data_IF_850351578509
#
_entry.id   IF_850351578509
#
_cell.length_a   1.000
_cell.length_b   1.000
_cell.length_c   1.000
_cell.angle_alpha   90.00
_cell.angle_beta   90.00
_cell.angle_gamma   90.00
#
_symmetry.space_group_name_H-M   'P 1'
#
loop_
_entity.id
_entity.type
_entity.pdbx_description
1 polymer ?
#
# COMPACT_ATOMS: atom_id res chain seq x y z
N UNK A 1 3.76 -0.62 20.08
CA UNK A 1 4.15 -0.54 21.88
C UNK A 1 6.12 -0.99 21.41
N UNK A 2 6.32 -0.61 22.18
CA UNK A 2 8.04 -1.08 21.72
C UNK A 2 8.21 -1.20 20.71
N UNK A 3 8.21 -0.04 19.68
CA UNK A 3 8.09 0.17 18.60
C UNK A 3 7.73 -0.98 17.39
N UNK A 4 7.00 -1.79 18.08
CA UNK A 4 5.57 -2.70 16.93
C UNK A 4 4.46 -2.36 17.50
N UNK A 5 3.51 -2.33 15.71
CA UNK A 5 2.46 -2.09 15.64
C UNK A 5 1.24 -3.12 16.72
N UNK A 6 0.54 -2.97 17.24
CA UNK A 6 -0.18 -3.81 18.08
C UNK A 6 -1.51 -3.32 17.47
N UNK A 7 -2.49 -2.54 16.86
CA UNK A 7 -3.29 -2.05 16.09
C UNK A 7 -3.15 -0.75 15.35
N UNK A 8 -4.12 -0.98 14.23
CA UNK A 8 -3.95 -0.12 13.60
C UNK A 8 -5.42 -0.07 12.72
N UNK A 9 -5.96 1.27 12.75
CA UNK A 9 -7.61 1.68 12.55
C UNK A 9 -6.83 2.48 11.23
N UNK A 10 -7.82 2.43 10.22
CA UNK A 10 -8.03 2.81 8.93
C UNK A 10 -9.02 3.31 8.36
N UNK A 11 -9.75 4.80 8.46
CA UNK A 11 -10.58 5.70 8.06
C UNK A 11 -10.95 5.83 6.54
N UNK A 12 -11.79 5.26 5.72
CA UNK A 12 -11.86 5.70 4.31
C UNK A 12 -12.66 6.34 3.78
N UNK A 13 -13.40 6.96 3.90
CA UNK A 13 -14.59 7.87 3.87
C UNK A 13 -15.08 7.90 2.22
N UNK A 14 -14.32 7.41 1.38
CA UNK A 14 -14.34 7.94 -0.03
C UNK A 14 -14.08 5.90 -0.47
N UNK A 15 -14.25 4.98 0.35
CA UNK A 15 -13.87 4.04 -0.40
C UNK A 15 -15.23 3.52 -0.35
N UNK A 16 -15.48 2.80 -1.76
CA UNK A 16 -17.00 2.04 -1.43
C UNK A 16 -17.07 1.13 -0.87
N UNK A 17 -17.72 0.60 -0.51
CA UNK A 17 -18.45 -0.84 0.61
C UNK A 17 -18.02 -1.67 -0.13
N UNK A 18 -18.72 -1.71 -1.13
CA UNK A 18 -19.05 -2.49 -2.02
C UNK A 18 -17.75 -2.90 -3.32
N UNK A 19 -16.92 -3.67 -3.14
CA UNK A 19 -15.75 -3.18 -4.26
C UNK A 19 -15.98 -3.71 -5.46
N UNK A 20 -17.63 -4.19 -5.90
CA UNK A 20 -17.98 -4.14 -7.15
C UNK A 20 -18.37 -3.44 -7.95
N UNK A 21 -18.55 -1.90 -7.10
CA UNK A 21 -18.97 -1.21 -7.45
C UNK A 21 -17.85 0.08 -8.33
N UNK A 22 -18.25 0.83 -9.62
CA UNK A 22 -17.05 1.51 -9.83
C UNK A 22 -16.47 2.37 -8.78
N UNK A 23 -15.14 2.85 -8.51
CA UNK A 23 -14.55 3.44 -7.97
C UNK A 23 -14.40 4.97 -8.67
N UNK A 24 -15.02 5.49 -7.15
CA UNK A 24 -14.83 7.09 -8.02
C UNK A 24 -14.11 7.59 -8.17
N UNK A 25 -14.41 8.13 -9.97
CA UNK A 25 -12.98 9.08 -10.82
C UNK A 25 -12.35 9.33 -10.23
N UNK A 26 -11.01 9.75 -10.79
CA UNK A 26 -10.04 10.60 -10.29
C UNK A 26 -10.84 12.00 -9.88
N UNK A 27 -10.84 12.68 -8.99
CA UNK A 27 -10.77 14.24 -9.08
C UNK A 27 -12.44 14.40 -8.37
N UNK A 28 -13.20 13.41 -8.63
CA UNK A 28 -14.79 13.29 -8.29
C UNK A 28 -15.17 13.54 -6.58
N UNK A 29 -14.33 14.12 -6.55
CA UNK A 29 -14.95 14.43 -4.70
C UNK A 29 -16.26 15.12 -4.02
N UNK A 30 -16.91 15.02 -5.23
CA UNK A 30 -17.99 15.45 -5.57
C UNK A 30 -19.40 14.13 -4.90
N UNK A 31 -19.69 14.35 -3.68
CA UNK A 31 -20.48 13.72 -2.73
C UNK A 31 -22.49 14.55 -3.07
N UNK A 32 -22.73 13.61 -3.98
CA UNK A 32 -24.30 13.54 -4.30
C UNK A 32 -25.09 12.55 -3.38
N UNK A 33 -24.51 11.96 -2.71
CA UNK A 33 -24.75 10.51 -1.80
C UNK A 33 -23.59 9.92 -0.78
N UNK A 34 -23.46 10.03 -0.35
CA UNK A 34 -22.68 9.39 0.51
C UNK A 34 -23.25 7.65 0.94
N UNK A 35 -23.99 7.30 0.57
CA UNK A 35 -24.69 6.31 -0.22
C UNK A 35 -23.87 4.97 -0.68
N UNK A 36 -23.39 4.23 0.68
CA UNK A 36 -22.23 2.75 0.00
C UNK A 36 -21.40 3.06 -0.17
N UNK A 37 -20.93 4.44 0.63
CA UNK A 37 -19.09 4.58 0.40
C UNK A 37 -19.19 4.53 2.42
N UNK A 38 -17.64 5.16 2.26
CA UNK A 38 -17.15 5.05 3.97
C UNK A 38 -16.98 3.64 4.57
N UNK A 39 -15.86 3.63 4.52
CA UNK A 39 -15.34 2.19 4.92
C UNK A 39 -14.35 2.27 6.41
N UNK A 40 -14.19 1.51 7.45
CA UNK A 40 -13.06 1.61 8.04
C UNK A 40 -12.63 0.38 8.40
N UNK A 41 -11.66 0.01 8.34
CA UNK A 41 -10.40 -0.92 8.25
C UNK A 41 -9.56 -0.81 9.76
N UNK A 42 -9.77 -2.27 10.26
CA UNK A 42 -8.72 -2.39 11.48
C UNK A 42 -8.27 -3.62 11.02
N UNK A 43 -6.81 -3.91 12.31
CA UNK A 43 -5.75 -4.97 12.22
C UNK A 43 -5.46 -5.21 13.24
N UNK A 44 -5.33 -5.84 13.93
CA UNK A 44 -4.90 -6.13 15.30
C UNK A 44 -3.97 -7.26 15.07
N UNK A 45 -2.48 -7.72 15.93
CA UNK A 45 -1.18 -8.13 15.86
C UNK A 45 -1.92 -9.48 15.63
N UNK A 46 -1.41 -10.67 14.88
CA UNK A 46 -2.19 -12.03 15.09
C UNK A 46 -3.58 -12.39 15.25
N UNK A 47 -4.22 -11.29 15.18
CA UNK A 47 -6.10 -11.33 14.99
C UNK A 47 -6.37 -11.08 13.03
N UNK A 48 -5.27 -10.87 12.45
CA UNK A 48 -6.48 -11.05 11.22
C UNK A 48 -6.89 -9.39 10.98
N UNK A 49 -6.97 -8.62 9.66
CA UNK A 49 -7.10 -7.86 9.02
C UNK A 49 -9.11 -7.63 8.71
N UNK A 50 -9.96 -6.66 9.15
CA UNK A 50 -10.94 -6.51 8.74
C UNK A 50 -11.60 -5.06 8.11
N UNK A 51 -13.01 -4.98 8.24
CA UNK A 51 -13.72 -3.94 7.50
C UNK A 51 -14.91 -4.07 8.00
N UNK A 52 -15.25 -2.68 8.06
CA UNK A 52 -16.67 -3.01 8.56
C UNK A 52 -17.45 -1.35 7.97
N UNK A 53 -18.46 -0.62 8.07
CA UNK A 53 -19.11 0.51 7.26
C UNK A 53 -18.86 1.96 8.42
N UNK A 54 -18.11 3.02 7.86
CA UNK A 54 -17.73 3.66 8.93
C UNK A 54 -18.56 4.15 9.54
N UNK A 55 -19.73 4.36 9.29
CA UNK A 55 -20.83 4.90 9.90
C UNK A 55 -21.92 4.65 10.61
N UNK A 56 -21.12 2.89 10.52
CA UNK A 56 -22.42 2.04 11.35
C UNK A 56 -21.48 1.25 12.57
N UNK A 57 -21.49 1.77 14.31
CA UNK A 57 -20.74 1.19 14.72
C UNK A 57 -21.42 -0.60 15.60
N UNK A 58 -21.82 -0.37 14.95
CA UNK A 58 -22.52 -1.89 15.34
C UNK A 58 -22.60 -2.94 14.07
N UNK A 59 -22.12 -2.58 13.12
CA UNK A 59 -21.91 -3.59 11.93
C UNK A 59 -20.91 -4.77 12.32
N UNK A 60 -20.68 -6.00 12.24
CA UNK A 60 -19.83 -6.89 12.83
C UNK A 60 -19.03 -6.17 11.91
N UNK A 61 -17.62 -6.83 12.47
CA UNK A 61 -16.07 -6.67 11.04
C UNK A 61 -16.00 -7.69 10.42
N UNK A 62 -16.04 -7.73 9.02
CA UNK A 62 -15.93 -8.63 7.97
C UNK A 62 -14.54 -9.00 7.72
N UNK A 63 -14.07 -10.09 7.90
CA UNK A 63 -12.62 -10.02 7.28
C UNK A 63 -12.35 -10.21 6.15
N UNK A 64 -11.32 -9.55 6.24
CA UNK A 64 -10.14 -8.77 4.82
C UNK A 64 -8.94 -9.69 4.68
N UNK A 65 -8.65 -9.99 3.02
CA UNK A 65 -7.34 -10.65 2.76
C UNK A 65 -7.08 -10.11 1.43
N UNK A 66 -6.15 -10.26 1.12
CA UNK A 66 -5.21 -9.76 -0.68
C UNK A 66 -5.54 -10.68 -1.24
N UNK A 67 -5.64 -10.15 -2.37
CA UNK A 67 -6.30 -11.33 -3.76
C UNK A 67 -5.45 -12.14 -3.62
N UNK A 68 -4.99 -13.42 -3.80
CA UNK A 68 -4.24 -14.08 -4.21
C UNK A 68 -4.32 -14.26 -5.91
N UNK A 69 -3.12 -14.37 -5.82
CA UNK A 69 -2.44 -13.93 -7.42
C UNK A 69 -1.40 -15.46 -8.08
N UNK A 70 -1.55 -16.17 -6.96
CA UNK A 70 -0.50 -17.13 -7.55
C UNK A 70 0.95 -16.98 -8.03
N UNK A 71 1.73 -15.97 -7.91
CA UNK A 71 2.85 -15.32 -8.65
C UNK A 71 2.42 -14.86 -10.18
N UNK A 72 1.19 -14.69 -10.90
CA UNK A 72 0.66 -14.01 -11.66
C UNK A 72 0.70 -12.71 -11.58
N UNK A 73 2.05 -11.97 -11.99
CA UNK A 73 2.05 -10.71 -12.23
C UNK A 73 1.00 -10.22 -13.36
N UNK A 74 0.82 -11.12 -14.55
CA UNK A 74 -0.25 -9.92 -15.46
C UNK A 74 -1.53 -9.75 -15.16
N UNK A 75 -2.01 -10.60 -13.88
CA UNK A 75 -3.30 -10.12 -13.21
C UNK A 75 -3.28 -8.92 -12.34
N UNK A 76 -1.68 -8.46 -11.57
CA UNK A 76 -1.75 -7.32 -10.69
C UNK A 76 -1.88 -6.32 -11.64
N UNK A 77 -2.19 -5.50 -10.25
CA UNK A 77 -2.47 -3.90 -10.64
C UNK A 77 -2.08 -3.03 -9.42
N UNK A 78 -1.28 -1.82 -10.27
CA UNK A 78 -0.60 -1.32 -9.10
C UNK A 78 -1.07 -0.31 -8.40
N UNK A 79 -1.19 -0.19 -7.03
CA UNK A 79 -1.98 1.11 -6.24
C UNK A 79 -0.80 2.13 -6.35
N UNK A 80 -1.12 3.16 -6.79
CA UNK A 80 -0.21 4.72 -7.33
C UNK A 80 -0.90 5.95 -6.55
N UNK A 81 -0.26 6.47 -6.31
CA UNK A 81 -0.49 8.65 -5.74
C UNK A 81 -1.40 8.72 -7.32
N UNK A 82 -2.43 9.90 -7.28
CA UNK A 82 -2.81 10.68 -7.85
C UNK A 82 -1.82 11.56 -8.36
N UNK A 83 -1.06 12.14 -6.84
CA UNK A 83 0.40 13.64 -7.51
C UNK A 83 1.16 12.88 -8.03
N UNK A 84 1.52 13.13 -9.37
CA UNK A 84 2.97 12.83 -9.41
C UNK A 84 4.01 13.06 -8.69
N UNK A 85 4.17 14.19 -7.74
CA UNK A 85 5.15 14.49 -6.91
C UNK A 85 5.58 13.27 -5.73
N UNK A 86 4.18 12.37 -5.28
CA UNK A 86 4.64 11.22 -4.38
C UNK A 86 4.76 9.93 -4.95
N UNK A 87 5.25 10.19 -6.35
CA UNK A 87 5.44 8.87 -6.99
C UNK A 87 6.41 9.03 -8.37
N UNK A 88 7.26 7.97 -8.30
CA UNK A 88 7.90 8.21 -9.62
C UNK A 88 7.74 7.15 -10.53
N UNK A 89 6.96 7.96 -11.32
CA UNK A 89 5.66 7.21 -12.44
C UNK A 89 6.44 6.17 -13.38
N UNK A 90 7.82 6.61 -13.74
CA UNK A 90 8.23 6.59 -14.40
C UNK A 90 9.38 4.96 -14.36
N UNK A 91 9.50 5.16 -12.78
CA UNK A 91 9.85 4.04 -12.31
C UNK A 91 9.37 3.04 -12.15
N UNK A 92 8.21 3.50 -11.79
CA UNK A 92 7.02 2.42 -11.35
C UNK A 92 6.72 1.37 -12.75
N UNK A 93 6.36 2.48 -13.77
CA UNK A 93 6.15 1.72 -15.25
C UNK A 93 7.36 0.88 -15.24
N UNK A 94 8.73 0.85 -15.26
CA UNK A 94 9.58 0.18 -15.33
C UNK A 94 9.74 -1.28 -14.42
N UNK A 95 9.09 -1.05 -13.28
CA UNK A 95 9.50 -1.90 -12.53
C UNK A 95 7.62 -2.60 -12.82
N UNK A 96 6.43 -2.41 -13.27
CA UNK A 96 5.77 -3.21 -13.61
C UNK A 96 6.33 -3.99 -15.00
N UNK A 97 6.91 -3.32 -16.45
CA UNK A 97 7.27 -3.76 -17.37
C UNK A 97 7.96 -5.23 -16.89
N UNK A 98 8.89 -5.11 -15.92
CA UNK A 98 10.08 -6.15 -15.65
C UNK A 98 9.50 -7.39 -15.05
N UNK A 99 8.28 -7.04 -14.17
CA UNK A 99 7.25 -7.81 -13.79
C UNK A 99 6.47 -8.58 -14.43
N UNK A 100 6.06 -7.50 -15.81
CA UNK A 100 5.26 -8.44 -17.06
C UNK A 100 3.65 -7.81 -16.59
N UNK A 101 3.54 -6.69 -14.98
CA UNK A 101 2.15 -6.32 -15.46
C UNK A 101 1.36 -5.62 -16.44
N UNK A 102 0.42 -5.82 -16.73
CA UNK A 102 -0.58 -5.64 -17.49
C UNK A 102 -0.45 -3.53 -17.14
N UNK A 103 -1.33 -2.77 -17.86
CA UNK A 103 -1.51 -1.31 -17.77
C UNK A 103 -2.83 -1.05 -16.86
N UNK A 104 -2.74 -1.72 -15.56
CA UNK A 104 -4.23 -1.58 -14.92
C UNK A 104 -3.82 -0.95 -13.39
N UNK A 105 -4.35 0.33 -13.19
CA UNK A 105 -3.38 1.17 -12.50
C UNK A 105 -5.48 0.92 -11.37
N UNK A 106 -5.07 1.12 -10.12
CA UNK A 106 -5.93 1.84 -9.01
C UNK A 106 -5.32 3.25 -8.07
N UNK A 107 -5.99 4.13 -8.79
CA UNK A 107 -5.07 5.40 -8.44
C UNK A 107 -6.01 6.05 -7.02
N UNK A 108 -5.24 6.15 -5.93
CA UNK A 108 -5.82 7.39 -4.85
C UNK A 108 -4.53 7.88 -3.93
N UNK A 109 -4.80 8.68 -3.17
CA UNK A 109 -4.05 9.31 -2.34
C UNK A 109 -4.47 8.07 -0.98
N UNK A 110 -3.11 9.16 -0.15
CA UNK A 110 -3.02 8.46 0.95
C UNK A 110 -2.49 6.92 1.93
N UNK A 111 -3.06 6.91 2.85
CA UNK A 111 -2.79 5.59 3.81
C UNK A 111 -4.07 4.26 2.89
N UNK A 112 -4.91 5.42 2.23
CA UNK A 112 -6.22 4.22 1.84
C UNK A 112 -5.32 3.31 0.47
N UNK A 113 -4.15 3.63 -0.40
CA UNK A 113 -3.34 2.52 -0.77
C UNK A 113 -3.34 1.36 -0.09
N UNK A 114 -2.85 1.67 0.92
CA UNK A 114 -2.75 -0.07 2.01
C UNK A 114 -3.91 -0.66 2.00
N UNK A 115 -5.25 0.41 1.98
CA UNK A 115 -6.75 -0.36 3.11
C UNK A 115 -6.78 -1.08 1.59
N UNK A 116 -7.07 -0.58 0.20
CA UNK A 116 -7.08 -0.48 -1.34
C UNK A 116 -6.18 -2.20 -1.17
N UNK A 117 -4.77 -2.52 -1.06
CA UNK A 117 -4.36 -3.94 -1.26
C UNK A 117 -4.83 -5.02 -0.19
N UNK A 118 -5.22 -4.36 0.94
CA UNK A 118 -5.28 -5.41 2.05
C UNK A 118 -6.75 -5.59 1.56
N UNK A 119 -7.84 -4.91 0.98
CA UNK A 119 -8.85 -5.69 0.55
C UNK A 119 -9.23 -6.04 -0.96
N UNK A 120 -8.11 -6.29 -1.80
CA UNK A 120 -7.69 -6.70 -3.23
C UNK A 120 -8.60 -5.63 -4.14
N UNK A 121 -8.23 -4.86 -3.62
CA UNK A 121 -8.90 -4.21 -4.75
C UNK A 121 -7.85 -3.22 -5.50
N UNK A 122 -6.36 -3.75 -5.05
CA UNK A 122 -5.02 -3.07 -5.80
C UNK A 122 -3.94 -4.38 -5.50
N UNK A 123 -2.81 -4.75 -6.00
CA UNK A 123 -2.14 -5.81 -5.71
C UNK A 123 -0.68 -5.83 -4.99
N UNK A 124 -0.25 -4.18 -5.54
CA UNK A 124 0.98 -4.24 -5.47
C UNK A 124 0.86 -2.58 -4.94
N UNK A 125 1.53 -1.77 -3.85
CA UNK A 125 1.80 -0.64 -3.49
C UNK A 125 3.07 0.11 -3.47
N UNK A 126 3.53 0.84 -3.73
CA UNK A 126 4.83 1.35 -4.09
C UNK A 126 4.98 2.77 -3.91
N UNK A 127 6.26 2.88 -2.60
CA UNK A 127 7.00 4.24 -2.69
C UNK A 127 7.92 4.39 -2.67
N UNK A 128 8.29 5.09 -3.74
CA UNK A 128 9.67 5.10 -4.12
C UNK A 128 10.14 6.69 -3.80
N UNK A 129 11.47 7.22 -3.28
CA UNK A 129 11.86 8.06 -3.23
C UNK A 129 11.78 9.20 -4.01
N UNK A 130 11.26 10.56 -4.14
CA UNK A 130 11.69 11.25 -5.34
C UNK A 130 12.71 11.96 -5.22
N UNK A 131 13.16 12.79 -6.42
CA UNK A 131 14.33 13.90 -5.89
C UNK A 131 15.72 12.79 -5.54
N UNK A 132 15.99 13.77 -4.64
CA UNK A 132 17.50 13.09 -4.44
C UNK A 132 17.55 12.17 -3.40
N UNK A 133 16.45 11.61 -3.10
CA UNK A 133 15.89 10.66 -2.06
C UNK A 133 16.28 10.97 -0.41
N UNK A 134 16.13 12.10 -0.39
CA UNK A 134 16.57 12.47 1.04
C UNK A 134 15.67 12.56 2.05
N UNK A 135 14.10 12.27 1.39
CA UNK A 135 12.62 12.68 2.51
C UNK A 135 12.92 11.50 3.09
N UNK A 136 12.35 11.00 4.52
CA UNK A 136 12.12 10.55 5.38
C UNK A 136 10.52 10.03 5.73
N UNK A 137 10.40 8.94 5.24
CA UNK A 137 9.12 8.69 5.68
C UNK A 137 8.50 8.89 6.70
N UNK A 138 7.29 9.10 7.12
CA UNK A 138 6.71 9.76 8.32
C UNK A 138 6.42 8.34 8.94
N UNK A 139 6.35 7.68 10.43
CA UNK A 139 5.99 6.75 11.05
C UNK A 139 4.15 6.45 10.97
N UNK A 140 3.70 7.70 10.75
CA UNK A 140 2.19 8.10 10.90
C UNK A 140 1.82 7.64 9.81
N UNK A 141 2.24 7.85 8.33
CA UNK A 141 2.15 7.49 7.22
C UNK A 141 1.68 6.21 6.94
N UNK A 142 2.24 5.04 7.75
CA UNK A 142 2.68 4.12 7.37
C UNK A 142 2.45 2.74 8.25
N UNK A 143 2.32 3.16 9.19
CA UNK A 143 2.24 2.67 10.66
C UNK A 143 1.17 1.42 10.56
N UNK A 144 -0.38 1.96 10.72
CA UNK A 144 -1.82 1.19 10.78
C UNK A 144 -1.55 0.73 9.27
N UNK A 145 -0.97 0.81 7.83
CA UNK A 145 -1.29 0.63 7.02
C UNK A 145 -0.49 -1.21 6.70
N UNK A 146 0.95 -0.77 7.22
CA UNK A 146 1.87 -1.69 7.21
C UNK A 146 1.20 -2.93 8.00
N UNK A 147 0.56 -2.39 9.73
CA UNK A 147 -0.35 -4.18 10.58
C UNK A 147 -1.83 -4.35 8.98
N UNK A 148 -1.93 -3.42 8.81
CA UNK A 148 -3.44 -3.86 7.61
C UNK A 148 -2.92 -5.00 6.99
N UNK A 149 -1.82 -4.38 5.67
CA UNK A 149 -1.65 -5.45 5.28
C UNK A 149 -0.67 -7.04 5.70
N UNK A 150 -0.05 -6.76 6.40
CA UNK A 150 1.04 -8.10 7.27
C UNK A 150 -0.44 -9.10 7.07
N UNK A 151 -1.34 -8.35 8.65
CA UNK A 151 -2.81 -9.27 8.99
C UNK A 151 -3.33 -9.58 7.63
N UNK A 152 -3.35 -9.11 6.53
CA UNK A 152 -4.39 -9.40 5.16
C UNK A 152 -3.61 -9.98 4.41
N UNK A 153 -2.30 -10.74 4.91
CA UNK A 153 -1.67 -12.11 4.00
C UNK A 153 -0.70 -11.50 2.84
N UNK A 154 -0.23 -10.14 3.48
CA UNK A 154 1.17 -9.53 2.39
C UNK A 154 2.06 -9.33 3.77
N UNK A 155 3.22 -9.24 2.89
CA UNK A 155 4.26 -8.42 3.19
C UNK A 155 4.90 -6.86 3.40
N UNK A 156 4.86 -6.02 3.98
CA UNK A 156 5.38 -4.65 4.03
C UNK A 156 7.03 -4.64 3.96
N UNK A 157 8.19 -3.95 3.58
CA UNK A 157 9.56 -3.96 3.80
C UNK A 157 9.49 -1.97 3.30
N UNK A 158 11.06 -2.14 2.99
CA UNK A 158 11.34 -1.01 2.36
C UNK A 158 11.73 -1.33 1.08
N UNK A 159 12.53 -0.45 0.51
CA UNK A 159 13.22 -0.84 -1.19
C UNK A 159 13.96 -1.78 -1.28
N UNK A 160 14.60 -2.24 0.14
CA UNK A 160 16.04 -3.52 0.13
C UNK A 160 15.08 -4.70 1.12
N UNK A 161 14.20 -5.06 0.75
CA UNK A 161 12.95 -6.28 1.63
C UNK A 161 13.58 -6.07 3.02
N UNK A 162 13.91 -4.88 3.45
CA UNK A 162 14.34 -4.97 5.26
C UNK A 162 12.62 -4.42 5.95
N UNK A 163 12.45 -4.74 6.65
CA UNK A 163 10.75 -4.30 7.76
C UNK A 163 10.98 -2.94 8.30
N UNK A 164 10.11 -2.46 8.02
CA UNK A 164 9.99 -1.08 8.10
C UNK A 164 9.99 -0.98 10.31
N UNK A 165 11.13 -0.09 10.66
CA UNK A 165 11.19 -0.24 11.62
C UNK A 165 10.77 1.56 12.78
N UNK A 166 9.90 1.20 12.83
CA UNK A 166 8.71 2.50 13.50
C UNK A 166 9.81 2.42 14.88
N UNK A 167 10.56 2.28 15.43
CA UNK A 167 10.87 2.20 16.86
C UNK A 167 11.81 3.27 17.06
N UNK A 168 12.58 4.23 15.98
CA UNK A 168 13.40 4.71 15.95
C UNK A 168 12.92 6.17 15.82
N UNK A 169 11.79 6.72 16.48
CA UNK A 169 10.98 7.95 16.46
C UNK A 169 10.09 8.48 15.21
N UNK A 170 10.28 9.68 15.03
CA UNK A 170 9.06 9.75 14.34
C UNK A 170 8.95 9.76 12.89
N UNK A 171 10.60 9.09 12.28
CA UNK A 171 10.31 9.44 11.01
C UNK A 171 11.31 7.72 10.35
N UNK A 172 11.35 6.99 9.35
CA UNK A 172 11.70 5.84 9.09
C UNK A 172 12.98 6.04 8.56
N UNK A 173 13.98 6.17 9.88
CA UNK A 173 15.33 6.52 9.56
C UNK A 173 16.16 5.49 8.99
N UNK A 174 15.86 4.39 9.12
CA UNK A 174 16.47 3.05 9.06
C UNK A 174 16.44 2.16 7.91
N UNK A 175 15.06 3.34 6.90
CA UNK A 175 14.06 2.64 5.50
C UNK A 175 13.99 3.34 4.62
N UNK A 176 14.29 3.12 3.38
CA UNK A 176 14.22 4.02 2.32
C UNK A 176 12.77 3.39 1.64
N UNK A 177 12.26 4.48 1.24
CA UNK A 177 10.55 3.79 0.67
C UNK A 177 10.06 3.12 1.33
N UNK A 178 8.60 2.46 0.35
CA UNK A 178 7.83 1.55 0.83
C UNK A 178 7.77 0.13 -0.22
N UNK A 179 7.77 -0.90 0.13
CA UNK A 179 6.78 -1.81 -1.21
C UNK A 179 6.23 -2.42 -0.21
N UNK A 180 5.06 -2.75 -0.61
CA UNK A 180 3.89 -3.78 -0.02
C UNK A 180 3.19 -4.58 -1.05
N UNK A 181 2.85 -5.72 -1.20
CA UNK A 181 2.51 -6.74 -1.94
C UNK A 181 2.12 -7.81 -1.28
N UNK A 182 1.10 -9.01 -1.90
CA UNK A 182 1.44 -10.77 -1.45
C UNK A 182 2.52 -10.64 -1.05
N UNK A 183 2.55 -11.31 0.01
CA UNK A 183 4.06 -12.25 0.38
C UNK A 183 4.52 -12.91 -0.32
N UNK A 184 3.69 -13.71 -1.37
CA UNK A 184 4.27 -14.50 -2.28
C UNK A 184 4.97 -13.94 -3.51
N UNK A 185 4.82 -12.60 -3.49
CA UNK A 185 4.94 -12.09 -4.94
C UNK A 185 6.03 -10.99 -4.70
N UNK A 186 6.65 -10.94 -2.94
CA UNK A 186 7.52 -9.57 -2.72
C UNK A 186 8.74 -9.51 -2.67
N UNK A 187 9.06 -11.00 -3.14
CA UNK A 187 10.84 -10.91 -3.79
C UNK A 187 10.93 -10.49 -4.63
N UNK A 188 9.89 -11.29 -5.61
CA UNK A 188 9.90 -10.65 -7.14
C UNK A 188 10.05 -9.37 -7.60
N UNK A 189 9.19 -8.56 -6.59
CA UNK A 189 8.59 -7.28 -6.85
C UNK A 189 9.99 -6.36 -6.20
N UNK A 190 10.90 -6.70 -4.87
CA UNK A 190 12.09 -6.26 -4.52
C UNK A 190 13.03 -6.29 -5.61
N UNK A 191 13.44 -7.76 -6.10
CA UNK A 191 14.19 -8.01 -7.30
C UNK A 191 13.69 -6.96 -8.35
N UNK A 192 12.52 -6.95 -9.08
CA UNK A 192 12.77 -5.72 -10.11
C UNK A 192 12.48 -4.03 -9.57
N UNK A 193 12.11 -3.86 -7.88
CA UNK A 193 12.78 -2.49 -7.40
C UNK A 193 14.20 -1.94 -7.84
N UNK A 194 14.75 -3.04 -7.29
CA UNK A 194 16.47 -3.24 -7.50
C UNK A 194 17.07 -3.08 -8.97
N UNK A 195 16.62 -3.70 -10.27
CA UNK A 195 16.89 -3.68 -11.19
C UNK A 195 16.47 -2.16 -11.95
N UNK A 196 15.20 -1.98 -11.51
CA UNK A 196 14.91 -0.39 -12.26
C UNK A 196 15.84 0.85 -11.73
N UNK A 197 16.12 0.80 -9.83
CA UNK A 197 16.79 1.76 -9.72
C UNK A 197 18.26 1.34 -9.77
N UNK A 198 18.70 -0.16 -10.64
CA UNK A 198 19.97 0.08 -10.99
C UNK A 198 20.11 0.77 -12.61
N UNK A 199 19.60 0.37 -13.30
CA UNK A 199 19.28 1.19 -14.42
C UNK A 199 19.18 2.99 -14.41
N UNK A 200 18.71 3.32 -14.13
CA UNK A 200 18.30 4.81 -13.28
C UNK A 200 19.82 5.42 -12.34
N UNK A 201 20.69 4.62 -12.35
CA UNK A 201 21.57 4.92 -11.31
C UNK A 201 21.78 5.37 -10.28
N UNK A 202 20.45 4.45 -9.68
CA UNK A 202 19.92 5.11 -8.12
C UNK A 202 20.25 4.39 -7.11
N UNK A 203 21.13 2.91 -7.59
CA UNK A 203 21.56 1.49 -6.71
C UNK A 203 21.21 2.68 -5.14
N UNK A 204 21.89 3.77 -4.84
CA UNK A 204 22.30 4.31 -3.41
C UNK A 204 21.06 4.41 -2.69
N UNK A 205 20.00 4.02 -3.30
CA UNK A 205 18.27 4.33 -2.45
C UNK A 205 18.17 3.16 -1.90
N UNK A 206 18.96 1.38 -2.45
CA UNK A 206 19.36 0.53 -1.58
C UNK A 206 19.80 -0.23 -0.44
N UNK A 207 20.68 1.44 -0.20
CA UNK A 207 21.64 1.17 0.95
C UNK A 207 21.18 2.36 2.09
N UNK A 208 20.74 2.23 3.32
CA UNK A 208 20.68 2.72 4.14
C UNK A 208 21.75 3.20 4.87
#
# INVERSE_FOLDING_TARGET
>A
INGHIELGVMGCPNLPRDVSQPKPKDGDIRHSSMEGLGVLFVAARGHGAFVAPINDTEAPLEPIHMRELEGDFTRATFCESVEAGHSSLGTNARIAQILGMGDQHVRMDSQAKYASISRGDGDVYLRLPVGDGSYQEKIWDHASGSLLVAEAGGTVSDLAGRPLNFGLGRVLSANKGVVACQSNMHARVIEAVASALKEEGRSSLLSV
#
